data_IF_958877085564
#
_entry.id   IF_958877085564
#
_cell.length_a   1.000
_cell.length_b   1.000
_cell.length_c   1.000
_cell.angle_alpha   90.00
_cell.angle_beta   90.00
_cell.angle_gamma   90.00
#
_symmetry.space_group_name_H-M   'P 1'
#
loop_
_entity.id
_entity.type
_entity.pdbx_description
1 polymer ?
#
# COMPACT_ATOMS: atom_id res chain seq x y z
N UNK A 1 3.45 -53.44 40.64
CA UNK A 1 2.07 -52.38 39.54
C UNK A 1 2.41 -51.12 40.24
N UNK A 2 2.75 -50.31 39.81
CA UNK A 2 2.86 -48.31 40.31
C UNK A 2 1.75 -48.12 39.47
N UNK A 3 1.01 -47.43 39.73
CA UNK A 3 0.35 -45.94 39.28
C UNK A 3 1.28 -44.58 39.34
N UNK A 4 1.37 -44.47 38.56
CA UNK A 4 1.44 -42.83 38.72
C UNK A 4 0.72 -41.89 37.92
N UNK A 5 0.06 -41.04 38.94
CA UNK A 5 -0.89 -39.91 39.24
C UNK A 5 -0.37 -38.80 37.72
N UNK A 6 -1.03 -38.26 37.11
CA UNK A 6 -1.31 -37.04 35.90
C UNK A 6 -0.84 -35.95 37.16
N UNK A 7 0.16 -35.02 36.77
CA UNK A 7 0.29 -33.62 37.08
C UNK A 7 -0.87 -32.67 36.68
N UNK A 8 -1.51 -31.90 36.90
CA UNK A 8 -2.17 -30.35 36.69
C UNK A 8 -1.03 -29.45 36.88
N UNK A 9 -1.21 -28.59 35.81
CA UNK A 9 -0.13 -27.08 35.44
C UNK A 9 -0.76 -26.49 35.86
N UNK A 10 -1.15 -25.78 37.05
CA UNK A 10 -2.20 -23.89 37.65
C UNK A 10 -0.62 -22.78 37.20
N UNK A 11 -1.36 -22.08 36.02
CA UNK A 11 -0.73 -21.28 36.07
C UNK A 11 -1.39 -19.78 36.75
N UNK A 12 -0.46 -19.06 37.64
CA UNK A 12 -0.96 -17.89 38.06
C UNK A 12 -1.00 -16.80 37.35
N UNK A 13 -1.85 -15.70 37.09
CA UNK A 13 -1.64 -14.65 36.70
C UNK A 13 -0.96 -13.98 37.72
N UNK A 14 -1.05 -12.82 37.56
CA UNK A 14 -0.05 -11.68 38.00
C UNK A 14 0.13 -10.61 37.27
N UNK A 15 -1.30 -10.16 37.46
CA UNK A 15 -1.47 -8.28 37.50
C UNK A 15 -0.85 -7.23 38.52
N UNK A 16 -0.08 -6.14 37.47
CA UNK A 16 0.61 -5.32 38.11
C UNK A 16 0.23 -4.29 37.80
N UNK A 17 -0.06 -3.21 39.00
CA UNK A 17 -0.64 -2.17 38.02
C UNK A 17 0.54 -0.87 37.96
N UNK A 18 -0.25 0.28 37.38
CA UNK A 18 0.66 1.87 37.17
C UNK A 18 0.08 2.90 37.95
N UNK A 19 1.24 2.85 39.01
CA UNK A 19 0.68 4.42 39.73
C UNK A 19 2.00 5.37 39.05
N UNK A 20 1.46 6.41 38.83
CA UNK A 20 2.09 7.71 38.43
C UNK A 20 1.40 8.89 38.41
N UNK A 21 1.82 9.45 39.27
CA UNK A 21 1.30 10.88 40.34
C UNK A 21 2.83 11.75 39.93
N UNK A 22 2.06 13.12 39.54
CA UNK A 22 2.90 13.62 39.49
C UNK A 22 2.44 14.95 38.13
N UNK A 23 1.70 15.77 37.72
CA UNK A 23 1.44 16.98 38.68
C UNK A 23 2.56 18.02 38.26
N UNK A 24 2.11 20.00 38.14
CA UNK A 24 2.68 20.76 38.19
C UNK A 24 2.65 21.34 36.46
N UNK A 25 1.15 22.11 36.23
CA UNK A 25 1.18 23.48 36.65
C UNK A 25 2.18 24.43 35.96
N UNK A 26 1.89 25.36 34.45
CA UNK A 26 1.06 26.59 34.77
C UNK A 26 1.81 27.71 34.05
N UNK A 27 0.89 28.58 33.04
CA UNK A 27 1.62 29.44 32.41
C UNK A 27 1.62 30.19 31.36
N UNK A 28 0.79 30.40 30.61
CA UNK A 28 0.64 31.18 29.45
C UNK A 28 1.52 31.65 28.42
N UNK A 29 0.69 32.12 27.23
CA UNK A 29 1.25 33.21 26.22
C UNK A 29 1.91 34.35 26.07
N UNK A 30 2.76 34.08 25.44
CA UNK A 30 3.61 35.99 24.87
C UNK A 30 4.85 35.90 24.20
N UNK A 31 5.40 36.55 22.96
CA UNK A 31 4.78 37.57 22.26
C UNK A 31 5.76 37.29 21.08
N UNK A 32 5.28 37.68 19.86
CA UNK A 32 5.30 38.86 19.18
C UNK A 32 6.39 39.45 18.46
N UNK A 33 6.69 39.42 17.55
CA UNK A 33 7.40 40.75 16.80
C UNK A 33 8.89 39.75 15.77
N UNK A 34 8.95 40.17 14.94
CA UNK A 34 9.26 41.14 13.96
C UNK A 34 9.58 40.82 12.64
N UNK A 35 8.66 41.45 11.48
CA UNK A 35 9.38 41.50 9.94
C UNK A 35 10.58 42.58 9.91
N UNK A 36 11.47 42.76 9.17
CA UNK A 36 11.52 44.16 8.65
C UNK A 36 11.48 43.84 6.95
N UNK A 37 10.91 44.96 6.42
CA UNK A 37 10.12 44.99 4.95
C UNK A 37 11.87 45.43 4.47
N UNK A 38 12.33 45.82 3.06
CA UNK A 38 12.96 46.74 2.09
C UNK A 38 13.98 47.12 1.69
N UNK A 39 14.37 46.35 0.65
CA UNK A 39 14.99 47.53 -0.38
C UNK A 39 15.64 46.95 -1.66
N UNK A 40 14.96 46.68 -3.12
CA UNK A 40 14.26 48.15 -3.77
C UNK A 40 15.43 48.24 -4.07
N UNK A 41 15.91 48.33 -5.78
CA UNK A 41 17.12 48.89 -6.75
C UNK A 41 17.95 47.93 -7.46
N UNK A 42 18.09 47.76 -8.23
CA UNK A 42 17.83 48.16 -9.96
C UNK A 42 17.99 47.60 -11.55
N UNK A 43 17.67 47.84 -12.73
CA UNK A 43 17.46 47.23 -13.87
C UNK A 43 18.85 47.52 -13.81
N UNK A 44 19.65 46.26 -14.81
CA UNK A 44 20.80 46.74 -16.05
C UNK A 44 20.78 45.17 -16.44
N UNK A 45 20.26 45.61 -17.98
CA UNK A 45 20.44 44.58 -19.26
C UNK A 45 20.89 45.71 -20.12
N UNK A 46 21.59 45.59 -21.33
CA UNK A 46 21.71 44.49 -21.84
C UNK A 46 23.13 44.25 -22.79
N UNK A 47 23.38 43.42 -23.12
CA UNK A 47 23.84 43.07 -24.90
C UNK A 47 24.27 41.32 -25.24
N UNK A 48 24.03 41.53 -26.39
CA UNK A 48 23.77 39.69 -26.64
C UNK A 48 25.51 39.73 -27.66
N UNK A 49 25.90 38.47 -27.83
CA UNK A 49 26.64 38.16 -28.91
C UNK A 49 26.19 36.72 -28.62
N UNK A 50 25.56 35.91 -29.62
CA UNK A 50 25.94 35.69 -31.16
C UNK A 50 26.73 34.93 -31.72
N UNK A 51 26.92 33.58 -31.28
CA UNK A 51 27.15 32.43 -32.11
C UNK A 51 26.64 31.38 -32.50
N UNK A 52 26.25 31.21 -33.77
CA UNK A 52 26.36 29.84 -34.85
C UNK A 52 25.60 28.61 -34.53
N UNK A 53 24.39 28.25 -34.56
CA UNK A 53 24.25 27.38 -34.81
C UNK A 53 24.82 25.86 -35.69
N UNK A 54 24.28 25.01 -34.75
CA UNK A 54 24.00 23.95 -35.67
C UNK A 54 22.77 22.69 -35.02
N UNK A 55 21.76 23.15 -35.63
CA UNK A 55 20.49 22.17 -35.73
C UNK A 55 20.94 20.93 -35.91
N UNK A 56 20.72 20.06 -35.43
CA UNK A 56 21.00 18.39 -35.94
C UNK A 56 19.49 17.54 -35.04
N UNK A 57 19.03 17.95 -36.33
CA UNK A 57 17.26 17.66 -36.47
C UNK A 57 17.83 15.55 -36.86
N UNK A 58 17.86 15.05 -35.98
CA UNK A 58 17.87 13.42 -35.68
C UNK A 58 16.54 13.12 -35.83
N UNK A 59 16.05 12.99 -37.08
CA UNK A 59 14.36 12.25 -36.94
C UNK A 59 14.30 10.80 -36.71
N UNK A 60 13.77 10.65 -35.38
CA UNK A 60 13.90 9.00 -34.94
C UNK A 60 12.31 8.58 -35.98
N UNK A 61 12.38 8.49 -37.29
CA UNK A 61 11.54 7.63 -37.74
C UNK A 61 10.89 6.41 -37.08
N UNK A 62 9.36 6.80 -36.67
CA UNK A 62 8.41 5.67 -36.92
C UNK A 62 8.97 3.97 -36.54
N UNK A 63 8.55 4.14 -35.21
CA UNK A 63 8.00 2.63 -35.02
C UNK A 63 6.69 2.40 -35.09
N UNK A 64 5.87 2.14 -35.93
CA UNK A 64 4.60 1.68 -36.21
C UNK A 64 4.83 -0.32 -35.98
N UNK A 65 4.50 -0.83 -34.46
CA UNK A 65 4.39 -1.84 -34.46
C UNK A 65 3.02 -1.71 -34.37
N UNK A 66 1.90 -2.73 -35.34
CA UNK A 66 0.78 -2.94 -35.53
C UNK A 66 0.94 -4.35 -34.22
N UNK A 67 0.33 -3.91 -33.22
CA UNK A 67 -0.24 -5.29 -32.41
C UNK A 67 -1.78 -4.85 -32.58
N UNK A 68 -2.31 -5.21 -33.61
CA UNK A 68 -3.19 -5.43 -34.37
C UNK A 68 -3.38 -6.76 -32.92
N UNK A 69 -4.94 -6.32 -32.52
CA UNK A 69 -5.56 -7.83 -31.83
C UNK A 69 -5.34 -8.93 -30.72
N UNK A 70 -5.87 -8.06 -29.83
CA UNK A 70 -6.27 -9.11 -28.48
C UNK A 70 -7.67 -8.12 -27.98
N UNK A 71 -8.13 -7.68 -28.97
CA UNK A 71 -9.88 -7.37 -27.99
C UNK A 71 -10.22 -9.02 -27.84
N UNK A 72 -11.16 -9.81 -26.96
CA UNK A 72 -11.17 -10.42 -26.75
C UNK A 72 -10.86 -10.63 -24.80
N UNK A 73 -10.90 -10.23 -24.15
CA UNK A 73 -11.39 -11.02 -22.56
C UNK A 73 -11.69 -9.94 -21.55
N UNK A 74 -11.47 -8.93 -21.94
CA UNK A 74 -11.35 -7.71 -20.31
C UNK A 74 -12.19 -6.49 -20.47
N UNK A 75 -13.69 -7.33 -21.07
CA UNK A 75 -14.96 -5.92 -20.25
C UNK A 75 -16.07 -6.80 -19.84
N UNK A 76 -15.94 -7.84 -18.45
CA UNK A 76 -16.44 -8.14 -17.98
C UNK A 76 -17.00 -7.72 -16.13
N UNK A 77 -15.59 -7.47 -15.61
CA UNK A 77 -14.78 -7.21 -14.46
C UNK A 77 -15.67 -6.47 -13.87
N UNK A 78 -16.07 -5.15 -14.06
CA UNK A 78 -16.73 -4.16 -13.81
C UNK A 78 -18.29 -3.53 -13.98
N UNK A 79 -19.19 -4.65 -14.81
CA UNK A 79 -20.29 -4.60 -14.95
C UNK A 79 -21.44 -5.46 -14.23
N UNK A 80 -21.02 -6.44 -13.51
CA UNK A 80 -21.87 -7.05 -12.53
C UNK A 80 -22.56 -6.17 -11.41
N UNK A 81 -22.43 -5.07 -11.00
CA UNK A 81 -22.79 -4.02 -9.85
C UNK A 81 -24.23 -4.03 -10.60
N UNK A 82 -23.96 -3.16 -12.02
CA UNK A 82 -25.33 -2.88 -12.56
C UNK A 82 -26.43 -3.79 -12.80
N UNK A 83 -25.90 -5.07 -13.33
CA UNK A 83 -27.07 -6.09 -13.43
C UNK A 83 -27.75 -7.11 -12.18
N UNK A 84 -26.86 -6.45 -11.01
CA UNK A 84 -27.31 -7.38 -9.60
C UNK A 84 -28.50 -6.84 -9.26
N UNK A 85 -28.91 -5.78 -9.59
CA UNK A 85 -30.31 -5.53 -8.76
C UNK A 85 -31.78 -6.40 -9.24
N UNK A 86 -31.78 -6.74 -10.66
CA UNK A 86 -33.03 -7.35 -10.85
C UNK A 86 -32.27 -8.30 -11.04
N UNK A 87 -31.24 -9.40 -11.49
CA UNK A 87 -30.31 -10.35 -11.35
C UNK A 87 -29.72 -11.00 -10.49
N UNK A 88 -30.23 -11.32 -9.60
CA UNK A 88 -29.60 -12.02 -8.49
C UNK A 88 -28.22 -12.99 -9.04
N UNK A 89 -27.02 -12.92 -8.88
CA UNK A 89 -25.75 -13.85 -9.71
C UNK A 89 -26.18 -15.40 -8.84
N UNK A 90 -25.75 -16.09 -9.53
CA UNK A 90 -25.66 -17.79 -8.87
C UNK A 90 -25.26 -18.12 -7.50
N UNK A 91 -25.28 -19.17 -6.51
CA UNK A 91 -24.49 -19.78 -5.48
C UNK A 91 -23.34 -19.89 -6.25
N UNK A 92 -22.76 -20.52 -7.28
CA UNK A 92 -22.07 -21.16 -7.87
C UNK A 92 -20.93 -19.68 -8.17
N UNK A 93 -21.40 -19.09 -8.61
CA UNK A 93 -20.45 -17.74 -9.04
C UNK A 93 -19.95 -17.03 -7.68
N UNK A 94 -20.94 -17.08 -6.99
CA UNK A 94 -20.70 -16.37 -5.58
C UNK A 94 -19.13 -17.11 -4.89
N UNK A 95 -19.73 -18.45 -5.22
CA UNK A 95 -18.23 -19.36 -4.47
C UNK A 95 -17.40 -19.37 -5.43
N UNK A 96 -17.21 -19.35 -6.81
CA UNK A 96 -16.27 -19.39 -7.70
C UNK A 96 -15.18 -17.87 -7.19
N UNK A 97 -16.05 -16.90 -7.10
CA UNK A 97 -15.34 -15.59 -6.98
C UNK A 97 -14.82 -15.60 -5.80
N UNK A 98 -15.52 -16.02 -4.44
CA UNK A 98 -14.78 -16.45 -3.12
C UNK A 98 -13.32 -16.80 -3.17
N UNK A 99 -13.37 -18.33 -3.72
CA UNK A 99 -12.23 -18.78 -3.89
C UNK A 99 -11.32 -18.55 -4.68
N UNK A 100 -11.46 -17.64 -6.11
CA UNK A 100 -10.34 -17.46 -6.94
C UNK A 100 -9.78 -15.91 -6.11
N UNK A 101 -10.63 -15.04 -5.03
CA UNK A 101 -10.38 -14.08 -4.78
C UNK A 101 -9.69 -14.45 -3.39
N UNK A 102 -9.87 -15.58 -2.54
CA UNK A 102 -8.92 -16.22 -1.45
C UNK A 102 -7.21 -16.51 -2.11
N UNK A 103 -7.96 -17.59 -3.31
CA UNK A 103 -6.61 -17.89 -4.02
C UNK A 103 -5.59 -16.45 -4.39
N UNK A 104 -6.12 -15.67 -4.57
CA UNK A 104 -5.32 -14.42 -5.41
C UNK A 104 -4.73 -13.32 -3.84
N UNK A 105 -5.45 -13.59 -2.53
CA UNK A 105 -4.75 -12.85 -1.29
C UNK A 105 -4.16 -13.44 -0.82
N UNK A 106 -3.89 -15.07 -0.92
CA UNK A 106 -2.69 -15.86 -1.08
C UNK A 106 -1.47 -15.34 -1.34
N UNK A 107 -1.68 -15.47 -2.75
CA UNK A 107 -0.46 -14.98 -3.60
C UNK A 107 0.17 -13.70 -3.42
N UNK A 108 -1.21 -12.32 -3.25
CA UNK A 108 -0.52 -11.31 -2.43
C UNK A 108 -0.28 -11.58 -1.31
N UNK A 109 -0.25 -12.28 -0.13
CA UNK A 109 0.76 -12.15 1.18
C UNK A 109 1.77 -12.59 1.32
N UNK A 110 1.85 -13.59 -0.02
CA UNK A 110 3.51 -13.66 -0.28
C UNK A 110 4.08 -13.14 -0.76
N UNK A 111 3.37 -12.50 -1.93
CA UNK A 111 4.26 -11.26 -2.35
C UNK A 111 5.00 -10.27 -1.12
N UNK A 112 3.83 -9.65 -0.46
CA UNK A 112 4.29 -8.53 0.63
C UNK A 112 5.26 -9.01 1.63
N UNK A 113 4.86 -10.54 1.90
CA UNK A 113 6.02 -11.15 2.89
C UNK A 113 7.57 -11.23 2.25
N UNK A 114 7.61 -11.67 0.83
CA UNK A 114 9.12 -11.03 0.35
C UNK A 114 9.06 -9.70 -0.18
N UNK A 115 8.37 -8.87 -0.49
CA UNK A 115 8.80 -7.45 0.12
C UNK A 115 9.06 -6.92 1.18
N UNK A 116 8.56 -7.18 2.80
CA UNK A 116 9.33 -6.99 3.98
C UNK A 116 10.53 -7.15 4.17
N UNK A 117 10.80 -8.95 3.45
CA UNK A 117 12.42 -9.66 3.56
C UNK A 117 13.19 -8.66 2.82
N UNK A 118 13.14 -8.45 1.45
CA UNK A 118 13.72 -7.44 1.12
C UNK A 118 13.73 -6.52 1.74
N UNK A 119 13.39 -5.28 2.61
CA UNK A 119 12.92 -4.30 2.96
C UNK A 119 14.19 -4.43 4.24
N UNK A 120 13.76 -5.50 5.03
CA UNK A 120 14.54 -5.26 6.21
C UNK A 120 16.18 -5.83 5.63
N UNK A 121 16.51 -6.43 4.72
CA UNK A 121 17.38 -6.76 4.48
C UNK A 121 18.13 -5.21 3.97
N UNK A 122 18.03 -4.66 2.98
CA UNK A 122 17.83 -3.10 2.38
C UNK A 122 18.13 -2.33 3.62
N UNK A 123 17.45 -1.95 4.95
CA UNK A 123 16.94 -1.36 5.73
C UNK A 123 18.83 -1.69 6.25
N UNK A 124 18.84 -2.65 6.54
CA UNK A 124 20.50 -3.55 7.50
C UNK A 124 21.41 -2.75 6.51
N UNK A 125 21.51 -2.68 5.24
CA UNK A 125 22.53 -2.27 4.22
C UNK A 125 22.58 -1.01 4.67
N UNK A 126 21.68 0.44 4.64
CA UNK A 126 21.59 1.67 4.67
C UNK A 126 22.70 1.88 6.32
N UNK A 127 23.01 1.31 6.98
CA UNK A 127 23.83 0.75 8.63
C UNK A 127 25.56 0.36 8.01
N UNK A 128 24.91 -1.11 7.92
CA UNK A 128 26.22 -1.53 7.71
C UNK A 128 26.78 -1.72 6.26
N UNK A 129 26.38 -1.35 5.44
CA UNK A 129 27.14 -0.74 3.85
C UNK A 129 28.60 -0.69 3.94
N UNK A 130 29.58 -1.64 3.37
CA UNK A 130 30.94 -0.78 3.35
C UNK A 130 31.54 0.48 2.85
N UNK A 131 30.31 1.59 1.50
CA UNK A 131 30.84 2.58 1.20
C UNK A 131 29.24 3.74 1.41
N UNK A 132 29.64 4.53 1.70
CA UNK A 132 28.54 5.93 1.29
C UNK A 132 28.23 5.67 0.23
N UNK A 133 28.69 5.53 -1.02
CA UNK A 133 27.52 4.49 -2.57
C UNK A 133 26.74 3.94 -2.23
N UNK A 134 27.27 2.86 -1.54
CA UNK A 134 26.26 1.43 -1.46
C UNK A 134 24.82 1.89 -0.31
N UNK A 135 25.15 3.02 0.80
CA UNK A 135 24.20 3.06 1.71
C UNK A 135 23.05 4.58 1.15
N UNK A 136 23.68 4.96 0.29
CA UNK A 136 23.19 6.06 -0.33
C UNK A 136 21.92 5.10 -1.68
N UNK A 137 22.48 4.36 -2.26
CA UNK A 137 21.70 3.30 -3.29
C UNK A 137 20.48 2.22 -2.62
N UNK A 138 21.01 1.65 -1.29
CA UNK A 138 19.79 1.45 -0.13
C UNK A 138 18.96 2.05 0.34
N UNK A 139 19.70 3.39 1.11
CA UNK A 139 18.03 4.70 0.72
C UNK A 139 17.16 4.62 -0.11
N UNK A 140 17.66 4.59 -1.44
CA UNK A 140 16.77 4.76 -2.59
C UNK A 140 16.22 3.40 -3.09
N UNK A 141 16.66 2.72 -2.55
CA UNK A 141 15.64 1.29 -2.74
C UNK A 141 15.13 1.18 -1.46
N UNK A 142 15.18 1.73 -0.40
CA UNK A 142 14.42 0.94 0.64
C UNK A 142 12.79 1.86 0.46
N UNK A 143 13.06 3.51 -0.02
CA UNK A 143 11.98 4.55 -0.83
C UNK A 143 11.05 3.19 -2.03
N UNK A 144 11.42 2.95 -2.70
CA UNK A 144 11.03 2.43 -3.95
C UNK A 144 10.06 0.93 -2.69
N UNK A 145 10.83 0.31 -2.34
CA UNK A 145 10.11 -0.85 -1.31
C UNK A 145 9.08 -0.65 -0.42
N UNK A 146 9.41 0.88 -0.09
CA UNK A 146 7.65 1.39 0.92
C UNK A 146 6.51 1.56 0.05
N UNK A 147 6.97 2.30 -1.08
CA UNK A 147 5.81 2.16 -2.21
C UNK A 147 5.16 1.07 -2.20
N UNK A 148 6.09 -0.01 -2.84
CA UNK A 148 5.18 -1.32 -3.10
C UNK A 148 4.99 -1.93 -2.21
N UNK A 149 5.39 -1.58 -1.05
CA UNK A 149 4.61 -2.15 0.22
C UNK A 149 3.19 -1.58 0.60
N UNK A 150 3.44 -0.46 0.30
CA UNK A 150 1.77 0.70 0.62
C UNK A 150 0.87 -0.07 -0.74
N UNK A 151 1.46 -0.03 -2.07
CA UNK A 151 0.62 -0.29 -2.42
C UNK A 151 0.19 -2.25 -2.66
N UNK A 152 0.73 -3.03 -2.14
CA UNK A 152 0.40 -4.37 -1.92
C UNK A 152 -0.47 -4.72 -0.85
N UNK A 153 -0.53 -3.40 0.24
CA UNK A 153 -1.66 -3.52 1.46
C UNK A 153 -2.81 -2.67 0.60
N UNK A 154 -2.36 -1.83 0.08
CA UNK A 154 -3.78 -1.39 -0.71
C UNK A 154 -4.61 -2.52 -1.57
N UNK A 155 -3.78 -3.39 -2.31
CA UNK A 155 -4.57 -4.42 -3.26
C UNK A 155 -5.20 -5.76 -2.41
N UNK A 156 -4.69 -6.29 -1.29
CA UNK A 156 -4.89 -6.91 -0.35
C UNK A 156 -6.38 -6.04 0.65
N UNK A 157 -6.72 -4.97 0.86
CA UNK A 157 -7.72 -4.49 1.20
C UNK A 157 -8.74 -4.23 0.31
N UNK A 158 -8.41 -4.09 -0.99
CA UNK A 158 -9.56 -4.26 -1.88
C UNK A 158 -9.92 -5.28 -1.79
N UNK A 159 -9.26 -6.44 -2.00
CA UNK A 159 -9.26 -7.90 -2.22
C UNK A 159 -10.86 -7.95 -0.50
N UNK A 160 -10.32 -7.99 0.39
CA UNK A 160 -10.95 -8.47 1.39
C UNK A 160 -12.27 -7.26 1.66
N UNK A 161 -12.57 -6.36 0.95
CA UNK A 161 -13.69 -5.37 1.23
C UNK A 161 -14.48 -6.15 0.37
N UNK A 162 -13.94 -6.52 -1.17
CA UNK A 162 -14.88 -7.82 -1.93
C UNK A 162 -15.02 -8.69 -1.59
N UNK A 163 -14.27 -9.81 -0.67
CA UNK A 163 -14.82 -10.98 0.14
C UNK A 163 -16.02 -10.53 1.20
N UNK A 164 -15.72 -9.52 1.80
CA UNK A 164 -16.92 -9.22 2.90
C UNK A 164 -18.19 -8.69 2.21
N UNK A 165 -18.20 -8.00 0.83
CA UNK A 165 -19.28 -7.95 0.51
C UNK A 165 -19.75 -9.55 -0.24
N UNK A 166 -19.43 -9.93 -1.28
CA UNK A 166 -19.91 -11.61 -1.29
C UNK A 166 -20.13 -12.55 -0.27
N UNK A 167 -19.54 -11.74 1.20
CA UNK A 167 -20.08 -12.66 2.39
C UNK A 167 -21.70 -12.47 2.75
N UNK A 168 -21.53 -10.93 2.78
CA UNK A 168 -22.87 -10.23 3.03
C UNK A 168 -23.91 -10.64 1.87
N UNK A 169 -23.51 -10.89 0.89
CA UNK A 169 -24.55 -11.11 -0.52
C UNK A 169 -24.84 -12.54 -0.15
N UNK A 170 -24.23 -13.83 0.44
CA UNK A 170 -24.38 -14.82 0.26
C UNK A 170 -25.33 -15.50 1.43
N UNK A 171 -24.99 -14.60 2.80
CA UNK A 171 -25.56 -14.40 4.11
C UNK A 171 -27.49 -14.02 3.98
N UNK A 172 -27.35 -13.11 2.82
CA UNK A 172 -28.66 -12.32 2.90
C UNK A 172 -29.74 -13.28 1.78
N UNK A 173 -29.16 -14.58 0.94
CA UNK A 173 -29.65 -15.25 -0.12
C UNK A 173 -30.10 -16.57 1.23
N UNK A 174 -29.25 -16.56 1.93
CA UNK A 174 -29.48 -17.98 2.91
C UNK A 174 -30.62 -17.61 3.86
N UNK A 175 -30.73 -16.28 3.95
CA UNK A 175 -31.69 -15.61 5.14
C UNK A 175 -32.91 -15.59 4.19
N UNK A 176 -33.42 -15.72 2.75
CA UNK A 176 -34.29 -15.61 2.28
C UNK A 176 -34.97 -16.79 1.54
N UNK A 177 -33.92 -17.72 1.59
CA UNK A 177 -34.74 -19.00 1.46
C UNK A 177 -34.79 -19.90 1.82
N UNK A 178 -34.35 -19.62 3.54
CA UNK A 178 -35.20 -19.98 5.03
C UNK A 178 -36.50 -19.36 5.22
N UNK A 179 -37.00 -18.49 4.58
CA UNK A 179 -38.39 -17.72 4.98
C UNK A 179 -39.32 -18.10 3.67
N UNK A 180 -39.32 -19.30 3.02
CA UNK A 180 -40.11 -19.98 2.17
C UNK A 180 -40.71 -21.08 2.58
#
# INVERSE_FOLDING_TARGET
MGSTVSQGVDVPVAAASPSVEQQMDDASATSSNSSPERQSCSAQSPASVSTDHKSTHSRCSRSTSNRENNQSCSRTLFSSRSRAIFHPRSHEEIYAEQAYLSLTLHAHIAQHCDLMNRYSLTEAETFQGESRKCKRRARKELGLLRGQLIHAAEQEQIIFARLGELFVEAKSRESRNVAQ
#
